data_IF_041555782581
#
_entry.id   IF_041555782581
#
_cell.length_a   1.000
_cell.length_b   1.000
_cell.length_c   1.000
_cell.angle_alpha   90.00
_cell.angle_beta   90.00
_cell.angle_gamma   90.00
#
_symmetry.space_group_name_H-M   'P 1'
#
loop_
_entity.id
_entity.type
_entity.pdbx_description
1 polymer ?
#
# COMPACT_ATOMS: atom_id res chain seq x y z
N UNK A 1 7.79 -14.53 -14.57
CA UNK A 1 9.25 -14.30 -14.25
C UNK A 1 9.16 -13.86 -12.99
N UNK A 2 10.10 -14.39 -12.16
CA UNK A 2 10.09 -13.89 -10.62
C UNK A 2 11.17 -12.93 -10.62
N UNK A 3 10.88 -11.55 -9.87
CA UNK A 3 12.05 -10.87 -9.81
C UNK A 3 12.24 -10.68 -8.09
N UNK A 4 13.62 -10.37 -8.05
CA UNK A 4 14.41 -10.74 -6.38
C UNK A 4 14.38 -9.42 -6.28
N UNK A 5 14.59 -8.99 -5.19
CA UNK A 5 14.69 -7.29 -4.61
C UNK A 5 14.99 -7.60 -2.91
N UNK A 6 16.11 -7.06 -2.71
CA UNK A 6 16.05 -6.55 -1.05
C UNK A 6 16.31 -5.28 -0.71
N UNK A 7 16.32 -5.31 0.62
CA UNK A 7 16.78 -4.24 1.51
C UNK A 7 17.94 -3.70 2.09
N UNK A 8 17.90 -2.12 1.99
CA UNK A 8 19.16 -1.50 2.05
C UNK A 8 20.01 -2.07 2.85
N UNK A 9 18.99 -2.00 4.57
CA UNK A 9 19.76 -1.89 5.66
C UNK A 9 19.88 -3.56 6.04
N UNK A 10 19.09 -4.39 5.72
CA UNK A 10 19.46 -6.03 6.56
C UNK A 10 20.20 -7.04 4.88
N UNK A 11 20.03 -6.19 4.31
CA UNK A 11 20.24 -7.45 3.04
C UNK A 11 19.10 -8.43 3.02
N UNK A 12 18.02 -8.23 3.83
CA UNK A 12 16.80 -9.05 3.66
C UNK A 12 16.36 -9.26 2.05
N UNK A 13 16.46 -10.44 1.58
CA UNK A 13 15.78 -10.80 0.07
C UNK A 13 14.65 -11.48 -0.11
N UNK A 14 13.93 -10.59 -0.96
CA UNK A 14 12.22 -10.94 -1.21
C UNK A 14 12.14 -11.81 -2.78
N UNK A 15 11.64 -12.54 -2.86
CA UNK A 15 11.24 -12.82 -3.88
C UNK A 15 9.46 -12.69 -4.78
N UNK A 16 10.00 -11.39 -5.49
CA UNK A 16 7.90 -11.07 -6.41
C UNK A 16 7.41 -12.05 -6.99
N UNK A 17 6.27 -12.69 -6.63
CA UNK A 17 6.06 -13.98 -7.50
C UNK A 17 4.60 -13.47 -8.65
N UNK A 18 3.85 -12.95 -7.90
CA UNK A 18 2.67 -12.43 -9.12
C UNK A 18 2.49 -10.85 -9.05
N UNK A 19 2.33 -9.98 -10.26
CA UNK A 19 1.59 -8.99 -10.36
C UNK A 19 0.09 -9.01 -9.84
N UNK A 20 -0.12 -8.16 -9.06
CA UNK A 20 -1.57 -7.67 -8.83
C UNK A 20 -2.31 -7.03 -9.40
N UNK A 21 -1.23 -5.60 -9.93
CA UNK A 21 -1.92 -3.97 -10.64
C UNK A 21 -0.80 -3.37 -11.27
N UNK A 22 -0.84 -2.62 -12.26
CA UNK A 22 -0.18 -1.84 -12.70
C UNK A 22 -0.63 -0.58 -12.84
N UNK A 23 0.03 0.50 -12.82
CA UNK A 23 -0.66 1.77 -12.64
C UNK A 23 0.60 3.40 -13.41
N UNK A 24 0.24 4.18 -13.63
CA UNK A 24 0.75 5.02 -14.20
C UNK A 24 2.47 5.07 -13.69
N UNK A 25 2.42 5.07 -12.26
CA UNK A 25 3.90 4.95 -11.25
C UNK A 25 5.00 3.66 -11.34
N UNK A 26 3.98 2.66 -11.19
CA UNK A 26 4.53 1.49 -11.47
C UNK A 26 3.73 0.43 -11.19
N UNK A 27 4.25 -1.15 -10.66
CA UNK A 27 3.54 -2.27 -10.44
C UNK A 27 3.57 -2.55 -9.02
N UNK A 28 2.34 -3.39 -9.14
CA UNK A 28 1.99 -3.61 -7.48
C UNK A 28 2.54 -5.59 -7.59
N UNK A 29 3.24 -5.83 -6.80
CA UNK A 29 3.69 -7.47 -6.24
C UNK A 29 3.32 -7.83 -5.06
N UNK A 30 3.25 -9.40 -5.12
CA UNK A 30 3.02 -10.21 -4.10
C UNK A 30 4.46 -10.93 -3.68
N UNK A 31 4.93 -10.55 -2.43
CA UNK A 31 6.15 -11.03 -2.07
C UNK A 31 5.89 -12.24 -1.27
N UNK A 32 6.71 -13.27 -1.89
CA UNK A 32 6.84 -14.83 -1.32
C UNK A 32 7.10 -14.99 -0.18
N UNK A 33 6.34 -15.65 0.64
CA UNK A 33 6.35 -16.01 2.57
C UNK A 33 5.42 -15.33 3.19
N UNK A 34 5.41 -13.66 2.21
CA UNK A 34 5.27 -12.89 3.08
C UNK A 34 3.41 -12.25 2.47
N UNK A 35 2.38 -12.90 2.53
CA UNK A 35 1.25 -12.86 2.13
C UNK A 35 0.31 -11.45 2.67
N UNK A 36 0.91 -10.65 3.46
CA UNK A 36 0.55 -9.29 4.71
C UNK A 36 1.37 -8.62 3.86
N UNK A 37 2.16 -8.46 3.13
CA UNK A 37 2.79 -7.26 2.44
C UNK A 37 2.87 -7.68 0.80
N UNK A 38 3.04 -6.49 0.17
CA UNK A 38 3.29 -6.52 -1.35
C UNK A 38 4.53 -5.42 -1.31
N UNK A 39 4.88 -5.79 -2.64
CA UNK A 39 5.95 -4.51 -3.05
C UNK A 39 5.41 -3.94 -4.30
N UNK A 40 5.58 -2.40 -4.12
CA UNK A 40 5.40 -1.73 -5.39
C UNK A 40 6.73 -1.08 -5.99
N UNK A 41 6.91 -1.24 -7.23
CA UNK A 41 8.15 -1.13 -7.80
C UNK A 41 7.45 -0.13 -9.13
N UNK A 42 8.62 0.67 -8.68
CA UNK A 42 8.54 1.25 -10.17
C UNK A 42 8.69 1.77 -11.33
N UNK A 43 8.24 2.25 -12.49
CA UNK A 43 8.46 2.38 -13.57
C UNK A 43 10.16 3.24 -14.34
N UNK A 44 9.79 4.09 -13.09
CA UNK A 44 11.37 5.65 -13.30
C UNK A 44 10.93 5.87 -12.03
N UNK A 45 12.52 4.94 -11.00
CA UNK A 45 12.83 5.32 -9.72
C UNK A 45 14.00 6.78 -10.15
N UNK A 46 13.74 7.44 -9.16
CA UNK A 46 14.66 8.37 -9.15
C UNK A 46 15.14 9.03 -7.74
N UNK A 47 16.35 9.75 -7.71
CA UNK A 47 16.79 9.81 -6.19
C UNK A 47 15.83 11.03 -5.38
N UNK A 48 14.94 11.68 -5.75
CA UNK A 48 14.09 12.14 -5.15
C UNK A 48 12.92 11.57 -4.15
N UNK A 49 12.58 10.82 -5.10
CA UNK A 49 11.81 9.97 -4.98
C UNK A 49 12.05 8.49 -3.72
N UNK A 50 13.29 8.41 -4.06
CA UNK A 50 14.21 7.21 -2.91
C UNK A 50 14.44 8.34 -1.45
N UNK A 51 14.60 9.22 -1.38
CA UNK A 51 15.00 10.85 -0.18
C UNK A 51 13.46 10.72 0.18
N UNK A 52 12.47 11.11 -0.39
CA UNK A 52 11.11 11.04 0.37
C UNK A 52 11.00 9.69 0.52
N UNK A 53 11.01 8.48 0.39
CA UNK A 53 10.45 7.43 0.65
C UNK A 53 11.04 6.78 1.96
N UNK A 54 12.76 6.81 2.11
CA UNK A 54 13.56 6.61 3.17
C UNK A 54 12.89 7.51 4.26
N UNK A 55 12.56 9.04 4.11
CA UNK A 55 12.10 9.67 5.16
C UNK A 55 11.32 8.85 6.07
N UNK A 56 9.66 8.72 4.76
CA UNK A 56 8.78 8.10 5.16
C UNK A 56 8.82 6.70 6.01
N UNK A 57 9.66 5.69 5.51
CA UNK A 57 10.01 4.54 6.51
C UNK A 57 11.09 5.26 7.75
N UNK A 58 11.44 6.49 7.48
CA UNK A 58 11.73 6.57 9.03
C UNK A 58 10.82 7.19 9.88
N UNK A 59 10.00 7.84 9.61
CA UNK A 59 9.16 8.73 10.32
C UNK A 59 7.65 8.13 9.71
N UNK A 60 7.73 6.65 10.33
CA UNK A 60 5.92 6.15 10.04
C UNK A 60 5.42 7.21 10.94
N UNK A 61 3.81 7.65 10.66
CA UNK A 61 2.73 8.13 11.15
C UNK A 61 2.10 6.91 12.33
N UNK A 62 1.31 8.09 13.21
CA UNK A 62 0.54 6.68 14.35
C UNK A 62 -0.16 5.96 13.94
N UNK A 63 -0.58 4.73 13.28
CA UNK A 63 -1.94 4.29 12.68
C UNK A 63 -2.62 3.24 13.78
N UNK A 64 -3.52 4.78 14.42
CA UNK A 64 -4.24 3.97 15.22
C UNK A 64 -5.00 3.02 15.41
N UNK A 65 -5.86 2.53 13.79
CA UNK A 65 -6.00 1.73 13.37
C UNK A 65 -5.85 0.26 13.40
N UNK A 66 -4.52 0.43 12.54
CA UNK A 66 -3.37 -0.92 13.30
C UNK A 66 -3.31 -1.11 14.29
N UNK A 67 -3.27 -0.60 15.37
CA UNK A 67 -2.53 -0.80 16.75
C UNK A 67 -3.73 -1.56 17.31
N UNK A 68 -5.04 -0.77 17.07
CA UNK A 68 -6.49 -1.32 17.69
C UNK A 68 -6.58 -2.73 17.10
N UNK A 69 -6.66 -2.29 16.15
CA UNK A 69 -7.69 -3.48 15.19
C UNK A 69 -6.92 -4.59 14.65
N UNK A 70 -5.33 -4.61 14.42
CA UNK A 70 -4.83 -5.18 13.63
C UNK A 70 -4.65 -4.82 12.28
N UNK A 71 -5.18 -3.97 11.57
CA UNK A 71 -5.71 -3.46 9.98
C UNK A 71 -5.12 -2.37 10.03
N UNK A 72 -4.38 -1.91 8.41
CA UNK A 72 -4.01 -0.81 8.23
C UNK A 72 -4.60 0.14 7.79
N UNK A 73 -4.65 0.97 8.25
CA UNK A 73 -5.43 2.38 7.63
C UNK A 73 -5.23 2.91 6.57
N UNK A 74 -4.29 2.84 6.20
CA UNK A 74 -2.73 3.27 5.10
C UNK A 74 -2.07 2.31 4.99
N UNK A 75 -1.87 2.07 3.75
CA UNK A 75 -0.74 0.72 2.95
C UNK A 75 0.94 1.81 2.97
N UNK A 76 0.90 2.58 4.27
CA UNK A 76 2.46 3.33 4.91
C UNK A 76 3.77 2.47 4.30
N UNK A 77 4.74 2.79 3.18
CA UNK A 77 5.75 2.03 3.46
C UNK A 77 7.02 1.78 4.54
N UNK A 78 6.97 0.95 4.40
CA UNK A 78 7.66 -0.15 5.49
C UNK A 78 9.71 -0.47 5.66
N UNK A 79 9.95 -0.47 4.00
CA UNK A 79 11.19 -0.38 3.87
C UNK A 79 11.43 -0.28 2.01
N UNK A 80 12.07 -0.12 1.60
CA UNK A 80 12.65 0.51 0.75
C UNK A 80 13.61 -0.96 -0.21
N UNK A 81 13.21 -0.94 -1.29
CA UNK A 81 13.78 -2.09 -2.22
C UNK A 81 14.58 -1.52 -3.02
N UNK A 82 15.68 -2.53 -3.71
CA UNK A 82 16.47 -2.22 -4.67
C UNK A 82 16.66 -3.55 -5.40
N UNK A 83 17.33 -3.71 -6.68
CA UNK A 83 17.73 -4.41 -7.62
C UNK A 83 19.00 -4.17 -8.30
N UNK A 84 19.59 -4.77 -8.63
CA UNK A 84 21.13 -4.21 -8.82
C UNK A 84 21.72 -3.30 -7.96
N UNK A 85 21.61 -2.96 -6.59
CA UNK A 85 22.04 -2.08 -5.73
C UNK A 85 21.51 -0.77 -6.27
N UNK A 86 20.21 -0.47 -7.40
CA UNK A 86 19.61 0.47 -7.70
C UNK A 86 18.18 0.80 -6.62
N UNK A 87 17.93 1.81 -6.44
CA UNK A 87 16.55 1.89 -6.06
C UNK A 87 15.80 1.57 -6.98
N UNK A 88 14.46 0.99 -6.26
CA UNK A 88 13.10 0.24 -7.44
C UNK A 88 12.15 0.11 -7.12
N UNK A 89 11.60 0.39 -5.54
CA UNK A 89 10.22 0.46 -5.09
C UNK A 89 10.78 0.00 -3.43
N UNK A 90 9.31 -0.33 -2.72
CA UNK A 90 9.41 -0.45 -1.66
C UNK A 90 7.97 -1.47 -0.91
N UNK A 91 8.52 -1.94 0.20
CA UNK A 91 7.43 -2.70 1.01
C UNK A 91 6.52 -2.45 1.94
N UNK A 92 4.62 -2.67 1.18
CA UNK A 92 3.98 -1.84 2.37
C UNK A 92 3.34 -3.03 2.96
N UNK A 93 1.90 -2.77 3.83
CA UNK A 93 1.00 -3.83 4.00
C UNK A 93 0.05 -3.97 3.16
N UNK A 94 -0.26 -4.92 2.81
CA UNK A 94 -1.75 -5.74 1.87
C UNK A 94 -2.82 -5.46 2.56
N UNK A 95 -3.28 -4.41 1.76
CA UNK A 95 -4.70 -3.55 2.01
C UNK A 95 -5.60 -4.66 0.95
N UNK A 96 -6.67 -5.49 1.37
CA UNK A 96 -7.49 -6.79 0.46
C UNK A 96 -8.89 -6.94 1.03
N UNK A 97 -9.14 -7.07 0.19
CA UNK A 97 -11.31 -7.75 0.98
C UNK A 97 -12.08 -6.44 0.76
N UNK A 98 -11.83 -5.15 0.59
CA UNK A 98 -12.36 -4.27 0.35
C UNK A 98 -13.13 -3.65 -0.93
N UNK A 99 -13.94 -2.88 -0.63
CA UNK A 99 -14.48 -2.67 -2.22
C UNK A 99 -13.38 -1.08 -2.39
N UNK A 100 -13.12 -0.72 -4.02
CA UNK A 100 -12.71 0.75 -4.19
C UNK A 100 -13.63 1.69 -3.93
N UNK A 101 -13.18 3.01 -2.88
CA UNK A 101 -14.17 4.02 -2.69
C UNK A 101 -14.86 4.51 -4.23
N UNK A 102 -14.27 4.93 -5.22
CA UNK A 102 -14.96 5.00 -6.28
C UNK A 102 -16.26 4.32 -6.48
N UNK A 103 -16.29 2.65 -6.40
CA UNK A 103 -17.32 2.14 -6.66
C UNK A 103 -18.28 2.33 -5.74
N UNK A 104 -17.82 3.09 -4.53
CA UNK A 104 -18.74 3.36 -3.34
C UNK A 104 -19.68 4.56 -3.23
N UNK A 105 -18.73 5.64 -4.15
CA UNK A 105 -18.80 7.08 -3.90
C UNK A 105 -19.94 7.10 -5.30
N UNK A 106 -20.07 6.67 -6.40
CA UNK A 106 -20.47 7.18 -7.61
C UNK A 106 -22.20 6.35 -7.08
N UNK A 107 -23.21 7.32 -7.19
CA UNK A 107 -24.69 6.57 -6.95
C UNK A 107 -25.20 4.89 -7.98
N UNK A 108 -24.54 5.33 -9.64
CA UNK A 108 -24.45 4.22 -10.60
C UNK A 108 -23.93 3.02 -10.47
N UNK A 109 -22.63 3.03 -9.67
CA UNK A 109 -22.26 1.87 -9.57
C UNK A 109 -22.53 1.48 -7.83
N UNK A 110 -22.23 2.16 -6.98
CA UNK A 110 -23.10 1.59 -5.97
C UNK A 110 -24.25 0.93 -5.82
N UNK A 111 -25.23 0.98 -6.88
CA UNK A 111 -26.02 0.10 -7.45
C UNK A 111 -26.13 -1.64 -7.19
N UNK A 112 -24.57 -2.07 -7.05
CA UNK A 112 -24.17 -3.51 -7.34
C UNK A 112 -24.09 -3.72 -5.68
N UNK A 113 -23.93 -2.80 -5.19
CA UNK A 113 -23.46 -2.91 -3.38
C UNK A 113 -24.43 -2.43 -2.34
N UNK A 114 -25.90 -3.17 -2.55
CA UNK A 114 -26.99 -2.57 -1.69
C UNK A 114 -26.44 -2.79 -0.43
N UNK A 115 -25.75 -3.37 0.27
CA UNK A 115 -25.03 -3.12 1.93
C UNK A 115 -24.35 -1.44 1.72
N UNK A 116 -23.94 -0.96 1.10
CA UNK A 116 -23.59 0.64 1.37
C UNK A 116 -24.65 1.63 1.41
N UNK A 117 -25.55 0.97 1.90
CA UNK A 117 -27.09 2.11 2.53
C UNK A 117 -26.75 3.40 3.36
N UNK A 118 -27.18 4.50 2.75
CA UNK A 118 -26.74 5.67 3.82
C UNK A 118 -25.87 6.28 5.12
N UNK A 119 -26.89 4.75 6.09
CA UNK A 119 -25.39 4.86 7.20
C UNK A 119 -23.97 4.10 7.12
N UNK A 120 -24.03 2.85 6.23
CA UNK A 120 -22.81 2.75 5.59
C UNK A 120 -21.74 3.99 5.02
N UNK A 121 -22.54 4.64 4.04
CA UNK A 121 -21.76 5.77 3.65
C UNK A 121 -21.22 6.66 4.48
N UNK A 122 -22.08 7.02 5.67
CA UNK A 122 -21.61 7.69 6.67
C UNK A 122 -20.02 6.86 8.08
N UNK A 123 -20.39 5.96 7.85
CA UNK A 123 -19.05 5.30 8.09
C UNK A 123 -17.85 4.90 7.62
N UNK A 124 -18.09 5.53 6.23
CA UNK A 124 -17.44 5.01 4.71
C UNK A 124 -16.51 6.32 4.83
N UNK A 125 -17.27 7.67 5.27
CA UNK A 125 -16.27 9.04 5.57
C UNK A 125 -15.98 8.91 6.46
N UNK A 126 -16.07 8.27 7.78
CA UNK A 126 -15.50 8.17 8.83
C UNK A 126 -14.54 8.02 9.15
N UNK A 127 -14.19 6.64 8.29
CA UNK A 127 -12.99 6.08 7.79
C UNK A 127 -12.01 6.33 7.20
N UNK A 128 -12.42 7.16 6.07
CA UNK A 128 -11.74 7.63 5.44
C UNK A 128 -10.92 8.62 5.98
N UNK A 129 -11.96 9.99 6.76
CA UNK A 129 -11.57 10.82 7.66
C UNK A 129 -10.28 10.74 8.67
N UNK A 130 -10.70 9.22 9.24
CA UNK A 130 -9.49 8.52 10.15
C UNK A 130 -8.42 8.29 9.61
N UNK A 131 -8.52 7.80 8.31
CA UNK A 131 -6.88 7.16 7.37
C UNK A 131 -6.53 9.02 7.01
N UNK A 132 -7.25 9.73 6.44
CA UNK A 132 -6.32 10.87 6.48
C UNK A 132 -5.49 11.92 7.53
N UNK A 133 -6.54 11.57 9.03
CA UNK A 133 -6.13 12.38 10.07
C UNK A 133 -4.96 11.31 10.44
N UNK A 134 -4.58 10.42 10.01
CA UNK A 134 -3.42 9.66 10.67
C UNK A 134 -2.38 9.96 9.65
N UNK A 135 -2.32 10.88 8.84
CA UNK A 135 -1.02 12.01 8.15
C UNK A 135 -1.26 12.97 8.33
N UNK A 136 -1.62 13.98 8.96
CA UNK A 136 -1.88 14.65 9.39
C UNK A 136 -1.17 15.54 10.79
#
# INVERSE_FOLDING_TARGET
>A
MSKTVQTKRNRETFTLEKMLARGGEGEIWTVQGKSDFVAKIFLKPDLELEKKLNYMVSHPPRDRVMEEFKFPSIAWPTSLLYADNRFTGYLMPRVSGGVEIIEVYNPTHRKKFPEFHWKALVHVAGNLATAVHTLH
#
